data_IF_242500342961
#
_entry.id   IF_242500342961
#
_cell.length_a   1.000
_cell.length_b   1.000
_cell.length_c   1.000
_cell.angle_alpha   90.00
_cell.angle_beta   90.00
_cell.angle_gamma   90.00
#
_symmetry.space_group_name_H-M   'P 1'
#
loop_
_entity.id
_entity.type
_entity.pdbx_description
1 polymer ?
#
# COMPACT_ATOMS: atom_id res chain seq x y z
N UNK A 1 -22.73 12.06 -9.53
CA UNK A 1 -22.22 10.98 -10.34
C UNK A 1 -20.56 10.84 -9.48
N UNK A 2 -20.43 9.94 -8.65
CA UNK A 2 -19.35 9.99 -7.84
C UNK A 2 -18.49 9.15 -8.41
N UNK A 3 -17.17 9.69 -8.97
CA UNK A 3 -16.11 8.66 -9.59
C UNK A 3 -15.36 7.55 -8.48
N UNK A 4 -15.86 6.16 -8.26
CA UNK A 4 -15.23 5.97 -7.36
C UNK A 4 -13.72 4.98 -8.47
N UNK A 5 -12.92 4.87 -7.49
CA UNK A 5 -11.89 3.51 -7.97
C UNK A 5 -12.04 2.27 -7.96
N UNK A 6 -12.01 1.14 -8.68
CA UNK A 6 -12.72 -0.41 -8.49
C UNK A 6 -11.41 -0.73 -9.06
N UNK A 7 -11.40 -2.03 -8.06
CA UNK A 7 -10.31 -3.28 -8.92
C UNK A 7 -11.12 -4.22 -8.92
N UNK A 8 -10.77 -4.86 -10.64
CA UNK A 8 -11.48 -5.68 -11.33
C UNK A 8 -11.12 -7.34 -10.93
N UNK A 9 -12.53 -8.16 -9.98
CA UNK A 9 -12.16 -8.95 -9.48
C UNK A 9 -11.13 -10.03 -9.84
N UNK A 10 -11.14 -9.94 -11.09
CA UNK A 10 -9.76 -10.75 -12.01
C UNK A 10 -8.24 -10.54 -11.71
N UNK A 11 -8.82 -9.32 -11.17
CA UNK A 11 -6.68 -8.95 -10.65
C UNK A 11 -7.03 -9.15 -8.86
N UNK A 12 -7.95 -9.04 -8.46
CA UNK A 12 -8.03 -9.72 -7.12
C UNK A 12 -7.47 -11.44 -7.32
N UNK A 13 -8.40 -11.81 -8.31
CA UNK A 13 -7.90 -13.24 -8.84
C UNK A 13 -6.53 -13.84 -8.46
N UNK A 14 -5.92 -12.89 -9.35
CA UNK A 14 -4.01 -12.92 -9.01
C UNK A 14 -3.50 -13.39 -7.58
N UNK A 15 -4.42 -12.85 -6.73
CA UNK A 15 -4.25 -12.98 -5.32
C UNK A 15 -4.29 -14.22 -4.51
N UNK A 16 -5.53 -14.93 -5.31
CA UNK A 16 -6.13 -16.50 -5.15
C UNK A 16 -5.19 -17.10 -6.23
N UNK A 17 -4.54 -17.22 -7.00
CA UNK A 17 -4.09 -17.98 -7.99
C UNK A 17 -2.48 -17.85 -7.60
N UNK A 18 -2.30 -18.78 -6.18
CA UNK A 18 -1.44 -19.95 -6.53
C UNK A 18 -0.94 -20.56 -4.93
N UNK A 19 -1.88 -20.57 -4.00
CA UNK A 19 -1.38 -21.46 -2.89
C UNK A 19 -0.17 -22.44 -3.27
N UNK A 20 0.19 -23.08 -4.02
CA UNK A 20 1.07 -23.54 -4.35
C UNK A 20 2.55 -22.50 -4.37
N UNK A 21 2.28 -22.03 -5.75
CA UNK A 21 3.54 -20.84 -5.58
C UNK A 21 3.48 -20.19 -4.09
N UNK A 22 2.82 -19.74 -3.23
CA UNK A 22 3.16 -19.06 -2.35
C UNK A 22 3.44 -19.77 -1.03
N UNK A 23 3.57 -21.27 -1.33
CA UNK A 23 4.17 -22.00 -0.32
C UNK A 23 5.88 -22.24 -0.67
N UNK A 24 6.26 -21.98 -1.81
CA UNK A 24 7.83 -21.91 -1.79
C UNK A 24 8.60 -21.07 -1.36
N UNK A 25 9.55 -22.08 -0.88
CA UNK A 25 10.88 -21.04 0.19
C UNK A 25 11.29 -19.99 -0.46
N UNK A 26 11.33 -19.74 -1.69
CA UNK A 26 11.62 -18.72 -2.85
C UNK A 26 10.50 -17.33 -2.38
N UNK A 27 9.13 -17.66 -2.36
CA UNK A 27 8.37 -16.78 -1.85
C UNK A 27 8.30 -16.34 -0.88
N UNK A 28 8.01 -16.95 -0.39
CA UNK A 28 8.46 -16.87 1.96
C UNK A 28 9.39 -16.02 2.36
N UNK A 29 10.53 -16.22 1.40
CA UNK A 29 11.71 -14.61 1.40
C UNK A 29 11.78 -13.80 0.53
N UNK A 30 10.83 -13.65 -0.56
CA UNK A 30 10.59 -12.64 -1.15
C UNK A 30 9.80 -11.71 0.01
N UNK A 31 10.37 -10.16 -0.77
CA UNK A 31 9.27 -9.07 -0.47
C UNK A 31 8.19 -8.67 -1.32
N UNK A 32 7.37 -9.04 -1.09
CA UNK A 32 6.08 -8.45 -2.19
C UNK A 32 5.21 -7.48 -1.50
N UNK A 33 5.53 -6.45 -3.01
CA UNK A 33 5.31 -5.05 -3.22
C UNK A 33 3.88 -4.73 -4.22
N UNK A 34 2.59 -3.87 -3.71
CA UNK A 34 1.67 -4.19 -4.73
C UNK A 34 1.57 -2.56 -4.81
N UNK A 35 1.49 -2.16 -6.20
CA UNK A 35 1.19 -0.90 -6.64
C UNK A 35 -0.78 -0.75 -6.81
N UNK A 36 -1.42 -0.35 -6.33
CA UNK A 36 -2.59 0.55 -7.00
C UNK A 36 -2.38 1.73 -7.23
N UNK A 37 -3.11 2.35 -7.56
CA UNK A 37 -3.22 3.84 -8.13
C UNK A 37 -4.44 4.80 -6.83
N UNK A 38 -5.43 4.13 -6.46
CA UNK A 38 -6.19 4.50 -5.08
C UNK A 38 -5.37 3.78 -3.73
N UNK A 39 -5.58 4.42 -3.05
CA UNK A 39 -4.85 3.88 -1.55
C UNK A 39 -5.61 2.73 -0.58
N UNK A 40 -5.06 1.97 0.02
CA UNK A 40 -6.63 0.57 0.88
C UNK A 40 -6.68 1.53 1.94
N UNK A 41 -5.57 3.04 2.22
CA UNK A 41 -6.18 4.01 3.70
C UNK A 41 -5.92 5.05 3.33
N UNK A 42 -7.05 5.42 3.61
CA UNK A 42 -7.18 7.20 3.61
C UNK A 42 -6.31 7.97 4.81
N UNK A 43 -5.73 9.06 4.53
CA UNK A 43 -4.90 9.66 5.65
C UNK A 43 -5.78 10.66 6.29
N UNK A 44 -6.86 10.64 6.12
CA UNK A 44 -7.90 11.61 6.96
C UNK A 44 -9.40 11.96 6.56
N UNK A 45 -10.13 11.58 6.65
CA UNK A 45 -11.69 11.33 6.57
C UNK A 45 -12.02 12.78 6.99
N UNK A 46 -11.40 13.96 7.12
CA UNK A 46 -11.77 15.15 6.78
C UNK A 46 -11.69 15.59 5.49
N UNK A 47 -10.56 15.16 5.01
CA UNK A 47 -10.24 15.66 3.94
C UNK A 47 -11.28 15.54 2.26
N UNK A 48 -11.91 16.67 1.85
CA UNK A 48 -12.92 16.23 1.00
C UNK A 48 -13.07 15.37 -0.37
N UNK A 49 -11.97 15.03 -0.25
CA UNK A 49 -12.28 13.61 -1.73
C UNK A 49 -12.49 12.71 -1.45
N UNK A 50 -13.33 12.32 -0.87
CA UNK A 50 -14.36 11.34 -0.02
C UNK A 50 -15.23 10.38 -1.53
N UNK A 51 -15.12 11.53 -2.34
CA UNK A 51 -15.63 11.39 -3.72
C UNK A 51 -14.96 10.16 -4.10
N UNK A 52 -13.37 9.66 -4.58
CA UNK A 52 -12.77 8.90 -5.45
C UNK A 52 -11.88 8.20 -4.10
N UNK A 53 -12.67 7.75 -3.36
CA UNK A 53 -12.10 6.56 -2.23
C UNK A 53 -12.41 4.92 -3.25
N UNK A 54 -11.65 4.25 -3.22
CA UNK A 54 -11.66 2.56 -3.29
C UNK A 54 -12.26 1.82 -2.87
N UNK A 55 -13.29 1.26 -3.80
CA UNK A 55 -14.56 0.81 -3.04
C UNK A 55 -13.92 -0.43 -2.65
N UNK A 56 -14.50 -1.20 -1.33
CA UNK A 56 -14.22 -2.17 -0.60
C UNK A 56 -12.40 -2.09 0.03
N UNK A 57 -11.81 -0.87 0.24
CA UNK A 57 -10.77 -0.75 0.43
C UNK A 57 -10.30 -1.47 1.68
N UNK A 58 -11.18 -1.83 2.86
CA UNK A 58 -11.10 -2.50 3.73
C UNK A 58 -10.55 -4.04 3.48
N UNK A 59 -11.25 -4.24 2.38
CA UNK A 59 -11.69 -6.23 2.10
C UNK A 59 -10.67 -6.34 1.25
N UNK A 60 -10.38 -5.28 0.44
CA UNK A 60 -8.69 -5.33 -0.25
C UNK A 60 -7.48 -5.33 0.44
N UNK A 61 -7.63 -4.50 1.50
CA UNK A 61 -6.12 -4.52 2.62
C UNK A 61 -6.52 -5.67 3.21
N UNK A 62 -7.34 -6.36 3.95
CA UNK A 62 -7.07 -7.39 4.94
C UNK A 62 -6.83 -8.80 3.34
N UNK A 63 -7.33 -9.01 2.15
CA UNK A 63 -6.90 -10.11 1.01
C UNK A 63 -5.58 -9.40 0.89
N UNK A 64 -4.89 -8.55 0.92
CA UNK A 64 -3.13 -8.02 0.51
C UNK A 64 -2.67 -8.45 2.18
N UNK A 65 -3.33 -8.25 3.18
CA UNK A 65 -2.51 -8.90 4.34
C UNK A 65 -2.52 -10.21 4.68
N UNK A 66 -3.47 -10.99 4.33
CA UNK A 66 -3.69 -12.74 4.30
C UNK A 66 -2.64 -12.79 3.22
N UNK A 67 -2.52 -12.19 1.63
CA UNK A 67 -1.41 -12.79 0.99
C UNK A 67 -0.32 -12.70 1.20
N UNK A 68 -0.12 -12.40 2.04
CA UNK A 68 1.66 -11.55 2.45
C UNK A 68 2.41 -10.95 1.49
N UNK A 69 1.46 -9.63 1.44
CA UNK A 69 2.02 -8.60 1.03
C UNK A 69 2.50 -7.91 2.22
N UNK A 70 3.77 -7.30 1.79
CA UNK A 70 4.59 -6.22 2.36
C UNK A 70 4.58 -5.14 2.69
N UNK A 71 4.17 -4.20 1.59
CA UNK A 71 3.96 -2.98 1.14
C UNK A 71 2.99 -2.54 0.12
N UNK A 72 2.20 -1.76 0.37
CA UNK A 72 1.23 -1.29 -1.05
C UNK A 72 2.26 0.10 -1.05
N UNK A 73 2.32 0.44 -2.36
CA UNK A 73 2.64 1.70 -2.75
C UNK A 73 1.06 2.69 -3.80
N UNK A 74 0.58 3.79 -3.38
CA UNK A 74 -0.32 4.35 -3.95
C UNK A 74 0.06 5.87 -4.20
N UNK A 75 -0.96 6.23 -5.09
CA UNK A 75 -0.96 7.42 -5.21
C UNK A 75 -2.45 8.05 -5.00
N UNK A 76 -3.07 8.96 -6.22
CA UNK A 76 -4.20 9.90 -5.67
C UNK A 76 -3.99 10.87 -5.07
N UNK A 77 -3.60 10.91 -3.59
CA UNK A 77 -4.26 12.36 -3.11
C UNK A 77 -3.13 13.22 -2.89
N UNK A 78 -1.74 12.86 -3.85
CA UNK A 78 -1.27 13.72 -4.08
C UNK A 78 -0.59 15.11 -2.76
N UNK A 79 -0.44 13.87 -1.60
CA UNK A 79 0.51 13.91 -0.77
C UNK A 79 0.86 13.01 -0.30
N UNK A 80 2.04 12.94 0.42
CA UNK A 80 2.74 12.13 1.19
C UNK A 80 2.11 11.27 2.85
N UNK A 81 1.78 9.68 2.60
CA UNK A 81 1.02 9.65 3.68
C UNK A 81 1.94 8.35 3.82
N UNK A 82 2.19 7.54 5.19
CA UNK A 82 2.79 6.09 5.26
C UNK A 82 1.75 5.94 6.82
N UNK A 83 1.54 4.19 6.64
CA UNK A 83 0.90 3.61 7.63
C UNK A 83 1.79 2.28 7.75
N UNK A 84 2.24 1.91 8.81
CA UNK A 84 2.60 0.61 9.76
C UNK A 84 2.03 -0.45 9.22
N UNK A 85 2.24 -1.69 8.60
CA UNK A 85 1.29 -2.81 8.95
C UNK A 85 0.81 -2.65 10.57
N UNK A 86 -0.72 -3.58 10.10
CA UNK A 86 -0.76 -3.97 11.45
C UNK A 86 -1.44 -5.33 11.23
N UNK A 87 -2.88 -5.97 11.94
CA UNK A 87 -3.51 -6.81 11.90
C UNK A 87 -4.54 -7.35 10.93
N UNK A 88 -4.73 -6.11 10.44
CA UNK A 88 -5.80 -6.85 9.17
C UNK A 88 -4.92 -5.46 7.73
N UNK A 89 -3.97 -4.83 7.37
CA UNK A 89 -4.01 -4.73 6.78
C UNK A 89 -1.55 -4.41 6.54
N UNK A 90 -1.19 -4.34 5.43
CA UNK A 90 0.34 -4.44 5.04
C UNK A 90 0.55 -2.74 5.85
N UNK A 91 2.14 -3.19 5.17
CA UNK A 91 2.38 -1.20 5.65
C UNK A 91 2.09 -0.72 4.20
N UNK A 92 1.78 0.87 3.92
CA UNK A 92 1.36 1.29 2.68
C UNK A 92 1.40 2.77 2.75
N UNK A 93 1.59 2.81 1.92
CA UNK A 93 2.38 4.59 1.55
C UNK A 93 1.80 5.28 0.22
N UNK A 94 1.31 6.24 0.57
CA UNK A 94 0.76 7.10 -0.61
C UNK A 94 1.96 8.36 -0.95
N UNK A 95 2.25 8.01 -2.32
CA UNK A 95 3.22 9.14 -2.95
C UNK A 95 2.87 10.12 -3.27
N UNK A 96 3.65 11.37 -3.06
CA UNK A 96 2.71 12.62 -3.13
C UNK A 96 2.81 12.64 -5.07
N UNK A 97 2.90 14.22 -5.05
CA UNK A 97 3.01 14.19 -7.00
C UNK A 97 4.40 15.52 -6.92
N UNK A 98 5.05 14.89 -7.72
CA UNK A 98 6.03 15.47 -8.22
C UNK A 98 5.59 16.89 -9.67
N UNK A 99 4.30 16.51 -10.00
CA UNK A 99 3.63 17.40 -10.56
C UNK A 99 3.06 18.62 -10.43
N UNK A 100 1.73 18.28 -9.61
CA UNK A 100 0.68 19.15 -9.12
C UNK A 100 0.92 20.66 -8.96
N UNK A 101 0.86 21.46 -9.59
CA UNK A 101 1.13 22.39 -10.43
C UNK A 101 1.03 23.28 -8.96
N UNK A 102 -0.23 23.27 -7.92
CA UNK A 102 -0.67 23.98 -6.97
C UNK A 102 0.05 24.00 -5.47
N UNK A 103 0.48 22.34 -5.55
CA UNK A 103 0.81 21.40 -4.10
C UNK A 103 2.17 22.36 -3.78
N UNK A 104 2.44 22.42 -2.66
CA UNK A 104 4.37 23.36 -2.64
C UNK A 104 4.75 22.18 -1.90
N UNK A 105 4.29 20.94 -1.59
CA UNK A 105 5.38 19.82 -1.60
C UNK A 105 4.92 18.84 -2.58
N UNK A 106 5.89 18.81 -3.75
CA UNK A 106 5.94 18.53 -4.46
C UNK A 106 6.90 17.42 -4.02
N UNK A 107 6.68 16.49 -4.35
CA UNK A 107 7.86 15.28 -3.88
C UNK A 107 8.28 14.15 -4.45
N UNK A 108 9.15 12.93 -4.71
CA UNK A 108 8.96 11.69 -5.39
C UNK A 108 9.90 10.85 -4.09
N UNK A 109 9.21 9.54 -4.18
CA UNK A 109 9.78 8.93 -3.14
C UNK A 109 11.03 7.81 -3.72
N UNK A 110 12.01 7.39 -2.84
CA UNK A 110 12.78 6.39 -3.32
C UNK A 110 13.11 5.43 -2.16
N UNK A 111 12.72 4.31 -2.89
CA UNK A 111 12.80 3.35 -2.05
C UNK A 111 13.89 2.72 -2.01
N UNK A 112 14.85 2.14 -0.94
CA UNK A 112 15.92 1.07 -1.02
C UNK A 112 15.64 -0.38 -0.39
N UNK A 113 15.35 -1.38 -1.22
CA UNK A 113 14.80 -2.62 -0.64
C UNK A 113 16.23 -3.39 -0.43
N UNK A 114 15.78 -4.10 0.93
CA UNK A 114 16.47 -4.97 1.54
C UNK A 114 16.17 -6.44 1.81
N UNK A 115 16.92 -7.37 2.56
CA UNK A 115 16.75 -8.55 2.94
C UNK A 115 15.89 -8.65 4.06
N UNK A 116 15.71 -7.52 4.68
CA UNK A 116 14.81 -7.77 6.21
C UNK A 116 14.14 -6.62 6.24
N UNK A 117 14.41 -5.20 5.44
CA UNK A 117 13.91 -3.77 5.68
C UNK A 117 13.45 -2.86 4.36
N UNK A 118 12.80 -2.43 4.09
CA UNK A 118 12.44 -1.43 2.94
C UNK A 118 12.52 -0.28 3.79
N UNK A 119 13.50 1.07 3.24
CA UNK A 119 13.85 2.33 3.68
C UNK A 119 13.66 3.20 2.47
N UNK A 120 12.47 3.95 2.98
CA UNK A 120 11.48 5.05 2.29
C UNK A 120 12.55 6.15 2.53
N UNK A 121 12.97 7.21 1.51
CA UNK A 121 13.40 8.63 1.27
C UNK A 121 12.56 9.75 0.24
N UNK A 122 11.90 10.84 1.26
CA UNK A 122 11.58 11.81 0.67
C UNK A 122 12.12 12.76 -0.22
N UNK A 123 12.07 12.92 -1.37
CA UNK A 123 12.83 13.67 -2.28
C UNK A 123 11.52 15.31 -2.45
N UNK A 124 12.00 16.61 -2.03
CA UNK A 124 11.15 17.45 -2.50
C UNK A 124 11.54 18.42 -3.16
N UNK A 125 10.82 19.03 -3.96
CA UNK A 125 11.39 19.99 -5.00
C UNK A 125 11.36 21.54 -4.14
N UNK A 126 12.65 21.50 -3.92
CA UNK A 126 13.42 22.81 -3.55
C UNK A 126 13.01 24.28 -4.65
N UNK A 127 12.58 25.46 -4.44
CA UNK A 127 11.85 26.05 -5.68
C UNK A 127 13.00 27.37 -5.92
N UNK A 128 13.92 27.39 -4.63
CA UNK A 128 15.31 27.90 -5.04
C UNK A 128 16.13 27.56 -6.23
N UNK A 129 16.49 26.27 -5.56
CA UNK A 129 17.05 25.81 -6.82
C UNK A 129 16.79 24.79 -7.84
N UNK A 130 15.26 24.74 -7.80
CA UNK A 130 14.79 24.30 -9.49
C UNK A 130 15.05 22.67 -9.57
N UNK A 131 15.24 21.79 -8.28
CA UNK A 131 15.47 20.78 -8.33
C UNK A 131 14.97 20.04 -6.99
N UNK A 132 14.86 18.45 -7.12
CA UNK A 132 14.48 17.60 -5.70
C UNK A 132 15.23 17.68 -5.41
N UNK A 133 15.25 17.59 -3.53
CA UNK A 133 16.36 17.67 -2.74
C UNK A 133 16.47 16.48 -1.68
N UNK A 134 17.03 15.58 -0.93
CA UNK A 134 17.00 14.72 -0.12
C UNK A 134 16.16 15.89 1.17
N UNK A 135 15.26 15.07 1.75
CA UNK A 135 14.93 15.56 2.50
C UNK A 135 15.29 14.72 4.26
N UNK A 136 16.05 15.11 4.36
CA UNK A 136 17.18 14.18 6.13
C UNK A 136 15.88 13.94 6.64
N UNK A 137 15.30 14.93 6.78
CA UNK A 137 13.79 15.05 8.39
C UNK A 137 12.88 13.70 8.30
N UNK A 138 12.49 13.22 6.76
CA UNK A 138 11.72 12.42 6.55
C UNK A 138 12.01 11.29 5.70
N UNK A 139 12.46 10.44 6.33
CA UNK A 139 12.65 9.19 6.34
C UNK A 139 11.84 7.84 7.36
N UNK A 140 11.67 6.78 6.49
CA UNK A 140 11.02 5.46 7.26
C UNK A 140 11.39 4.08 6.70
N UNK A 141 11.26 3.94 7.83
CA UNK A 141 11.92 1.87 7.70
C UNK A 141 10.89 1.34 7.65
N UNK A 142 10.50 0.27 7.10
CA UNK A 142 9.63 -0.67 7.28
C UNK A 142 9.88 -2.13 7.51
N UNK A 143 10.18 -2.56 8.78
CA UNK A 143 10.76 -3.48 9.31
C UNK A 143 9.86 -4.85 8.72
N UNK A 144 9.91 -5.90 8.27
CA UNK A 144 9.72 -6.54 7.07
C UNK A 144 9.17 -8.07 8.06
N UNK A 145 10.83 -8.58 8.42
CA UNK A 145 10.82 -9.73 9.24
C UNK A 145 10.16 -9.90 10.79
N UNK A 146 9.46 -9.17 11.18
CA UNK A 146 8.33 -8.79 12.49
C UNK A 146 7.38 -10.29 12.20
N UNK A 147 6.78 -10.34 11.15
CA UNK A 147 6.30 -11.27 10.72
C UNK A 147 5.94 -12.49 10.78
N UNK A 148 7.12 -13.32 11.20
CA UNK A 148 7.46 -14.84 10.92
C UNK A 148 7.28 -15.16 12.42
N UNK A 149 6.70 -14.59 13.20
CA UNK A 149 5.64 -15.09 14.42
C UNK A 149 3.97 -14.98 14.12
N UNK A 150 3.81 -15.05 12.98
CA UNK A 150 1.92 -14.70 13.21
C UNK A 150 1.54 -15.49 11.91
N UNK A 151 2.21 -16.31 11.40
CA UNK A 151 1.18 -17.31 10.65
C UNK A 151 -0.14 -18.39 11.46
N UNK A 152 -0.47 -17.80 12.69
CA UNK A 152 -1.64 -17.82 13.49
C UNK A 152 -1.92 -16.46 13.39
N UNK A 153 -3.14 -16.50 12.00
CA UNK A 153 -3.93 -15.48 12.34
C UNK A 153 -5.39 -16.76 12.84
N UNK A 154 -5.90 -15.55 13.36
CA UNK A 154 -6.94 -16.32 14.48
C UNK A 154 -8.35 -16.84 13.37
N UNK A 155 -8.84 -18.28 13.66
CA UNK A 155 -10.03 -18.19 12.96
C UNK A 155 -9.76 -18.75 11.31
N UNK A 156 -10.02 -19.93 11.24
CA UNK A 156 -10.00 -20.72 10.02
C UNK A 156 -11.40 -21.13 9.98
N UNK A 157 -12.35 -19.87 10.08
CA UNK A 157 -13.69 -20.08 9.78
C UNK A 157 -13.44 -19.82 8.07
N UNK A 158 -14.14 -20.66 7.09
CA UNK A 158 -14.08 -20.83 5.94
C UNK A 158 -14.91 -19.44 5.35
N UNK A 159 -13.92 -18.36 5.06
CA UNK A 159 -14.04 -16.82 4.28
C UNK A 159 -14.58 -17.29 2.77
N UNK A 160 -16.22 -17.55 2.93
CA UNK A 160 -16.62 -18.14 1.32
C UNK A 160 -16.51 -16.51 0.62
N UNK A 161 -15.75 -16.09 0.07
CA UNK A 161 -15.76 -14.48 -0.83
C UNK A 161 -16.83 -14.76 -1.88
N UNK A 162 -17.66 -15.92 -1.61
CA UNK A 162 -18.94 -16.06 -3.11
C UNK A 162 -19.96 -15.51 -2.08
N UNK A 163 -19.83 -15.49 -1.03
CA UNK A 163 -21.27 -14.70 -0.26
C UNK A 163 -21.08 -13.24 -0.01
N UNK A 164 -20.05 -12.49 -0.76
CA UNK A 164 -19.60 -11.38 -0.39
C UNK A 164 -19.62 -10.22 -1.25
N UNK A 165 -19.74 -10.91 -2.95
CA UNK A 165 -19.93 -10.28 -3.83
C UNK A 165 -21.07 -10.07 -4.45
N UNK A 166 -22.25 -10.25 -3.64
CA UNK A 166 -23.53 -10.38 -4.51
C UNK A 166 -24.29 -9.10 -4.60
N UNK A 167 -24.07 -8.19 -4.92
CA UNK A 167 -24.96 -6.77 -5.12
C UNK A 167 -24.42 -6.16 -5.63
#
# INVERSE_FOLDING_TARGET
MLARGGVALDDLDLFRIDTNYHSTEEWQKAIHIVFLHHPIIDPDPSIWDVTMKLDGCEDIAKILKRAGVDLVLSGHYHYEYHADSDAYQPNHVIAGSATQLFSDNRNFLLFDIFDDKIIMRDFVYDKGWCQFVYNEKNHHIFDIRKYESHHNVPGEDEFDIDNYFVR
#
